data_IF_394187961146
#
_entry.id   IF_394187961146
#
_cell.length_a   1.000
_cell.length_b   1.000
_cell.length_c   1.000
_cell.angle_alpha   90.00
_cell.angle_beta   90.00
_cell.angle_gamma   90.00
#
_symmetry.space_group_name_H-M   'P 1'
#
loop_
_entity.id
_entity.type
_entity.pdbx_description
1 polymer ?
#
# COMPACT_ATOMS: atom_id res chain seq x y z
N UNK A 1 31.01 -4.63 -29.09
CA UNK A 1 31.64 -4.73 -27.88
C UNK A 1 32.26 -3.27 -27.34
N UNK A 2 32.10 -2.71 -28.71
CA UNK A 2 32.29 -0.73 -28.43
C UNK A 2 31.11 -0.68 -27.74
N UNK A 3 30.15 -0.78 -28.83
CA UNK A 3 28.42 -0.12 -28.20
C UNK A 3 28.35 0.08 -26.45
N UNK A 4 28.77 -1.61 -25.77
CA UNK A 4 28.27 -1.59 -24.69
C UNK A 4 29.12 -0.57 -23.68
N UNK A 5 30.45 -0.58 -24.01
CA UNK A 5 31.39 0.28 -22.93
C UNK A 5 31.14 1.55 -23.63
N UNK A 6 30.23 2.04 -24.35
CA UNK A 6 30.03 3.46 -24.07
C UNK A 6 28.95 3.95 -24.01
N UNK A 7 27.64 2.74 -23.89
CA UNK A 7 26.81 3.03 -22.81
C UNK A 7 26.96 2.67 -21.43
N UNK A 8 27.92 2.30 -21.12
CA UNK A 8 28.12 1.94 -19.66
C UNK A 8 28.96 3.31 -19.14
N UNK A 9 29.74 4.04 -19.86
CA UNK A 9 30.50 4.94 -19.38
C UNK A 9 29.61 6.10 -19.54
N UNK A 10 28.41 6.49 -20.55
CA UNK A 10 27.71 7.07 -20.46
C UNK A 10 26.65 7.21 -19.32
N UNK A 11 26.70 6.14 -18.94
CA UNK A 11 25.54 5.66 -17.29
C UNK A 11 26.17 6.02 -16.39
N UNK A 12 27.52 5.75 -16.05
CA UNK A 12 28.77 6.41 -15.16
C UNK A 12 28.55 7.40 -15.05
N UNK A 13 29.05 8.50 -16.09
CA UNK A 13 29.17 9.44 -16.61
C UNK A 13 27.81 10.54 -15.78
N UNK A 14 26.22 10.14 -16.49
CA UNK A 14 24.90 10.50 -15.85
C UNK A 14 24.76 10.13 -13.95
N UNK A 15 25.50 9.18 -13.68
CA UNK A 15 25.21 9.04 -12.28
C UNK A 15 26.21 9.94 -11.42
N UNK A 16 27.46 10.06 -12.23
CA UNK A 16 28.53 10.80 -11.24
C UNK A 16 27.62 12.08 -11.72
N UNK A 17 27.32 12.81 -12.59
CA UNK A 17 26.58 14.00 -13.12
C UNK A 17 25.44 14.29 -11.65
N UNK A 18 24.41 13.34 -11.60
CA UNK A 18 23.59 13.59 -10.39
C UNK A 18 23.85 13.20 -9.16
N UNK A 19 24.87 12.53 -8.89
CA UNK A 19 25.38 12.81 -7.50
C UNK A 19 26.11 13.66 -7.32
N UNK A 20 26.97 14.77 -8.38
CA UNK A 20 27.40 15.96 -7.97
C UNK A 20 26.25 17.06 -7.49
N UNK A 21 24.98 16.91 -8.23
CA UNK A 21 24.15 18.12 -8.22
C UNK A 21 23.58 17.89 -7.13
N UNK A 22 23.67 16.50 -6.57
CA UNK A 22 22.49 15.90 -5.45
C UNK A 22 23.45 16.71 -4.01
N UNK A 23 24.85 16.52 -4.04
CA UNK A 23 25.53 16.95 -3.29
C UNK A 23 26.07 18.46 -2.73
N UNK A 24 25.65 19.34 -4.16
CA UNK A 24 25.78 20.87 -4.78
C UNK A 24 24.49 21.39 -4.10
N UNK A 25 23.59 20.26 -3.75
CA UNK A 25 22.03 20.63 -4.04
C UNK A 25 21.98 22.04 -2.67
N UNK A 26 22.24 21.34 -0.91
CA UNK A 26 22.13 22.20 0.02
C UNK A 26 23.35 23.84 -0.09
N UNK A 27 24.41 23.64 -1.19
CA UNK A 27 25.01 24.85 -1.20
C UNK A 27 24.65 26.08 -1.81
N UNK A 28 23.91 25.26 -3.05
CA UNK A 28 22.82 26.03 -3.88
C UNK A 28 21.57 26.48 -3.65
N UNK A 29 20.77 25.63 -2.45
CA UNK A 29 19.42 25.84 -2.20
C UNK A 29 19.72 26.18 -0.54
N UNK A 30 19.77 27.61 -0.38
CA UNK A 30 19.61 28.09 0.87
C UNK A 30 18.22 27.92 1.68
N UNK A 31 18.23 26.95 2.13
CA UNK A 31 16.91 26.40 2.75
C UNK A 31 16.80 27.71 4.26
N UNK A 32 16.50 29.03 3.94
CA UNK A 32 16.36 30.18 4.87
C UNK A 32 14.95 29.57 5.00
N UNK A 33 14.48 28.97 5.74
CA UNK A 33 12.99 28.66 6.38
C UNK A 33 13.06 29.30 7.61
N UNK A 34 12.15 30.52 7.85
CA UNK A 34 11.58 30.93 9.16
C UNK A 34 10.90 29.87 9.99
N UNK A 35 10.81 30.48 10.88
CA UNK A 35 10.40 29.40 12.15
C UNK A 35 8.78 28.68 11.98
N UNK A 36 7.75 30.22 11.43
CA UNK A 36 6.57 29.18 10.53
C UNK A 36 6.42 28.64 9.48
N UNK A 37 7.30 27.87 9.11
CA UNK A 37 8.20 27.30 7.73
C UNK A 37 8.37 25.96 8.33
N UNK A 38 8.78 26.15 9.19
CA UNK A 38 9.58 24.52 10.22
C UNK A 38 8.90 23.69 11.09
N UNK A 39 7.84 24.63 10.71
CA UNK A 39 6.03 22.83 11.61
C UNK A 39 5.36 23.15 10.84
N UNK A 40 4.94 21.73 11.07
CA UNK A 40 3.71 21.34 9.95
C UNK A 40 2.56 22.00 9.64
N UNK A 41 2.36 22.50 10.23
CA UNK A 41 0.97 23.46 10.07
C UNK A 41 1.40 24.60 9.26
N UNK A 42 1.29 24.90 7.82
CA UNK A 42 0.83 25.86 7.52
C UNK A 42 -0.35 26.79 7.90
N UNK A 43 -1.10 26.86 8.60
CA UNK A 43 -2.20 27.38 8.82
C UNK A 43 -2.16 28.22 10.07
N UNK A 44 -0.89 28.81 10.59
CA UNK A 44 -0.53 29.87 11.60
C UNK A 44 -1.17 29.59 13.43
N UNK A 45 -1.64 27.45 13.59
CA UNK A 45 -2.11 27.41 14.42
C UNK A 45 -0.70 25.95 15.29
N UNK A 46 -0.83 26.11 16.44
CA UNK A 46 0.39 24.92 17.17
C UNK A 46 -0.64 23.62 17.06
N UNK A 47 0.33 22.70 17.02
CA UNK A 47 0.03 21.05 16.38
C UNK A 47 -0.96 21.28 17.66
N UNK A 48 -2.11 20.48 17.60
CA UNK A 48 -3.43 19.95 18.75
C UNK A 48 -2.85 18.77 19.09
N UNK A 49 -2.04 17.99 18.26
CA UNK A 49 -2.60 16.59 18.96
C UNK A 49 -0.90 16.11 18.83
N UNK A 50 -1.09 14.82 19.61
CA UNK A 50 0.15 14.69 19.81
C UNK A 50 0.94 13.49 18.58
N UNK A 51 1.72 13.43 18.23
CA UNK A 51 2.45 12.40 17.09
C UNK A 51 1.60 11.38 17.07
N UNK A 52 1.49 10.51 18.33
CA UNK A 52 1.78 9.27 18.98
C UNK A 52 -0.52 9.07 19.10
N UNK A 53 -0.67 9.83 18.82
CA UNK A 53 -2.27 9.92 19.26
C UNK A 53 -2.81 8.78 18.15
N UNK A 54 -3.37 7.81 19.42
CA UNK A 54 -4.13 6.81 18.32
C UNK A 54 -5.61 7.23 18.11
N UNK A 55 -5.68 7.08 16.66
CA UNK A 55 -6.53 7.34 15.41
C UNK A 55 -7.64 6.56 15.81
N UNK A 56 -8.71 6.74 15.72
CA UNK A 56 -9.53 5.64 16.02
C UNK A 56 -9.65 4.57 15.09
N UNK A 57 -9.99 3.16 15.82
CA UNK A 57 -10.18 1.71 15.80
C UNK A 57 -10.74 1.12 14.34
N UNK A 58 -11.59 2.21 14.08
CA UNK A 58 -12.54 1.81 12.72
C UNK A 58 -11.73 1.52 11.09
N UNK A 59 -10.46 1.85 10.97
CA UNK A 59 -10.11 1.36 10.10
C UNK A 59 -9.72 -0.08 10.29
N UNK A 60 -9.32 -0.70 11.37
CA UNK A 60 -8.79 -2.04 11.47
C UNK A 60 -9.72 -3.06 10.95
N UNK A 61 -11.25 -2.93 11.02
CA UNK A 61 -11.94 -4.33 10.63
C UNK A 61 -11.83 -4.19 9.40
N UNK A 62 -12.28 -3.56 8.64
CA UNK A 62 -11.92 -2.76 6.93
C UNK A 62 -10.94 -3.64 6.74
N UNK A 63 -9.43 -3.29 6.83
CA UNK A 63 -8.53 -3.65 6.58
C UNK A 63 -8.07 -5.34 6.99
N UNK A 64 -8.62 -5.86 7.91
CA UNK A 64 -9.09 -7.52 7.97
C UNK A 64 -9.63 -8.07 7.52
N UNK A 65 -10.75 -7.44 6.93
CA UNK A 65 -11.77 -7.92 6.17
C UNK A 65 -11.23 -8.19 5.05
N UNK A 66 -10.57 -7.10 4.04
CA UNK A 66 -9.69 -6.64 2.80
C UNK A 66 -8.52 -7.62 2.94
N UNK A 67 -7.93 -8.19 3.94
CA UNK A 67 -6.82 -9.18 3.96
C UNK A 67 -7.51 -10.49 4.06
N UNK A 68 -8.33 -10.72 4.31
CA UNK A 68 -9.44 -11.95 4.35
C UNK A 68 -9.74 -12.20 2.78
N UNK A 69 -10.62 -11.07 2.28
CA UNK A 69 -10.75 -11.18 0.49
C UNK A 69 -9.57 -11.73 0.09
N UNK A 70 -8.71 -11.02 0.02
CA UNK A 70 -7.91 -11.19 -0.64
C UNK A 70 -6.81 -12.53 -0.78
N UNK A 71 -7.33 -12.97 0.68
CA UNK A 71 -6.38 -14.70 0.77
C UNK A 71 -7.70 -15.49 -0.17
N UNK A 72 -8.93 -15.09 -0.08
CA UNK A 72 -10.02 -15.85 -1.10
C UNK A 72 -9.52 -15.95 -2.29
N UNK A 73 -9.18 -15.39 -2.82
CA UNK A 73 -8.92 -14.93 -4.56
C UNK A 73 -7.26 -15.86 -4.30
N UNK A 74 -6.85 -15.75 -3.17
CA UNK A 74 -5.40 -16.82 -3.15
C UNK A 74 -5.72 -18.34 -3.83
N UNK A 75 -6.77 -18.42 -3.19
CA UNK A 75 -7.32 -20.25 -2.92
C UNK A 75 -8.28 -20.60 -4.52
N UNK A 76 -8.57 -19.48 -4.68
CA UNK A 76 -9.42 -19.48 -6.39
C UNK A 76 -8.83 -20.11 -7.26
N UNK A 77 -7.54 -18.85 -7.63
CA UNK A 77 -6.60 -19.49 -8.45
C UNK A 77 -6.06 -21.07 -8.65
N UNK A 78 -5.79 -22.09 -7.57
CA UNK A 78 -5.24 -23.54 -7.76
C UNK A 78 -6.64 -23.93 -8.39
N UNK A 79 -8.01 -23.77 -7.37
CA UNK A 79 -9.23 -24.21 -7.64
C UNK A 79 -9.50 -24.40 -8.78
N UNK A 80 -9.30 -22.59 -9.69
CA UNK A 80 -9.74 -23.07 -10.87
C UNK A 80 -9.61 -23.90 -11.94
N UNK A 81 -7.99 -24.50 -11.65
CA UNK A 81 -6.85 -25.62 -12.39
C UNK A 81 -7.65 -26.57 -12.10
N UNK A 82 -8.16 -27.00 -10.89
CA UNK A 82 -8.37 -28.47 -10.51
C UNK A 82 -9.62 -28.54 -11.03
N UNK A 83 -10.76 -27.38 -11.12
CA UNK A 83 -12.10 -27.61 -11.63
C UNK A 83 -12.55 -28.40 -12.48
N UNK A 84 -11.62 -28.48 -13.90
CA UNK A 84 -11.41 -29.30 -15.09
C UNK A 84 -11.16 -30.89 -14.50
N UNK A 85 -10.66 -31.07 -14.11
CA UNK A 85 -10.86 -32.38 -13.76
C UNK A 85 -11.48 -33.07 -12.31
N UNK A 86 -12.01 -32.55 -11.39
CA UNK A 86 -13.09 -32.60 -10.39
C UNK A 86 -14.02 -32.00 -10.84
N UNK A 87 -14.78 -30.95 -11.58
CA UNK A 87 -15.76 -30.75 -11.91
C UNK A 87 -17.04 -30.58 -10.59
N UNK A 88 -18.48 -31.10 -10.57
CA UNK A 88 -18.89 -30.53 -9.45
C UNK A 88 -18.59 -30.71 -8.34
N UNK A 89 -17.48 -31.94 -8.15
CA UNK A 89 -17.05 -31.90 -6.28
C UNK A 89 -16.25 -30.75 -6.10
N UNK A 90 -15.21 -30.37 -6.61
CA UNK A 90 -14.46 -29.19 -6.92
C UNK A 90 -15.56 -27.75 -6.46
N UNK A 91 -16.61 -28.08 -7.29
CA UNK A 91 -17.85 -26.61 -7.31
C UNK A 91 -18.56 -26.47 -6.10
N UNK A 92 -18.32 -27.81 -5.38
CA UNK A 92 -19.37 -27.76 -4.10
C UNK A 92 -18.14 -27.41 -2.85
N UNK A 93 -16.85 -27.89 -2.87
CA UNK A 93 -16.27 -27.76 -1.90
C UNK A 93 -15.58 -26.23 -1.87
N UNK A 94 -15.60 -25.87 -3.12
CA UNK A 94 -15.06 -24.00 -3.33
C UNK A 94 -16.57 -23.12 -2.91
N UNK A 95 -17.86 -23.84 -3.32
CA UNK A 95 -18.80 -23.20 -2.94
C UNK A 95 -19.07 -23.39 -1.36
N UNK A 96 -18.65 -24.48 -0.74
CA UNK A 96 -18.88 -24.28 0.88
C UNK A 96 -17.63 -23.25 1.49
N UNK A 97 -16.17 -23.06 0.70
CA UNK A 97 -15.43 -22.44 1.41
C UNK A 97 -15.99 -20.91 1.14
N UNK A 98 -16.28 -20.74 0.16
CA UNK A 98 -16.95 -19.09 -0.29
C UNK A 98 -17.97 -18.98 0.73
N UNK A 99 -18.80 -20.25 0.94
CA UNK A 99 -20.38 -19.42 2.13
C UNK A 99 -19.59 -19.16 3.05
N UNK A 100 -18.29 -20.22 3.33
CA UNK A 100 -17.90 -19.67 4.93
C UNK A 100 -17.82 -18.61 5.60
N UNK A 101 -16.71 -17.65 4.36
CA UNK A 101 -16.23 -16.30 4.15
C UNK A 101 -17.02 -15.33 4.02
N UNK A 102 -18.01 -15.82 3.21
CA UNK A 102 -19.29 -15.02 2.85
C UNK A 102 -20.33 -14.57 4.38
N UNK A 103 -20.41 -15.16 5.33
CA UNK A 103 -20.85 -15.38 6.33
C UNK A 103 -19.95 -14.20 7.24
N UNK A 104 -19.04 -14.31 7.24
CA UNK A 104 -17.60 -13.23 7.67
C UNK A 104 -18.02 -11.66 7.29
N UNK A 105 -18.19 -11.52 6.04
CA UNK A 105 -18.60 -10.52 5.30
C UNK A 105 -19.69 -9.85 5.64
N UNK A 106 -21.21 -10.75 5.61
CA UNK A 106 -22.64 -10.73 6.23
C UNK A 106 -22.48 -10.28 7.72
N UNK A 107 -21.24 -10.95 8.51
CA UNK A 107 -21.40 -10.33 9.69
C UNK A 107 -20.79 -8.38 9.86
N UNK A 108 -19.51 -8.65 9.42
CA UNK A 108 -19.33 -7.17 9.52
C UNK A 108 -19.91 -6.26 8.98
N UNK A 109 -20.85 -6.39 7.71
CA UNK A 109 -22.21 -5.40 7.70
C UNK A 109 -23.07 -5.03 8.67
N UNK A 110 -23.53 -6.18 9.47
CA UNK A 110 -24.50 -6.11 10.38
C UNK A 110 -23.70 -4.78 11.66
N UNK A 111 -22.54 -5.48 11.36
CA UNK A 111 -21.82 -4.82 12.81
C UNK A 111 -21.79 -3.29 11.92
N UNK A 112 -22.17 -2.65 11.11
CA UNK A 112 -21.78 -1.26 10.39
C UNK A 112 -20.43 -1.35 9.94
N UNK A 113 -19.58 -2.06 10.16
CA UNK A 113 -18.17 -1.86 9.84
C UNK A 113 -17.78 -0.87 8.24
N UNK A 114 -18.91 -1.26 7.56
CA UNK A 114 -19.08 -0.27 6.22
C UNK A 114 -20.06 1.46 6.39
N UNK A 115 -20.06 2.04 7.62
CA UNK A 115 -20.49 3.29 7.90
C UNK A 115 -19.62 4.10 8.05
N UNK A 116 -19.19 5.07 7.29
CA UNK A 116 -18.32 6.45 7.27
C UNK A 116 -19.03 7.34 8.22
N UNK A 117 -18.73 7.93 9.44
CA UNK A 117 -19.23 9.09 10.15
C UNK A 117 -18.06 9.68 10.33
#
# INVERSE_FOLDING_TARGET
>A
MRDLGQLTALIAFAAIAIALVVLASPVVISHNQTQPQQIPFLGGGSQRSHAWQRYHLRYYPMTLLFIAFEMEMMFMYPWAVVFVEEGLKALAEMGMFLSILGVGIVYAWREGVFRWQ
#
